data_IF_200510286935
#
_entry.id   IF_200510286935
#
_cell.length_a   1.000
_cell.length_b   1.000
_cell.length_c   1.000
_cell.angle_alpha   90.00
_cell.angle_beta   90.00
_cell.angle_gamma   90.00
#
_symmetry.space_group_name_H-M   'P 1'
#
loop_
_entity.id
_entity.type
_entity.pdbx_description
1 polymer ?
#
# COMPACT_ATOMS: atom_id res chain seq x y z
N UNK A 1 -9.61 -18.34 0.71
CA UNK A 1 -9.39 -16.85 0.83
C UNK A 1 -7.85 -17.27 0.79
N UNK A 2 -7.25 -16.00 -0.11
CA UNK A 2 -5.96 -16.51 -0.23
C UNK A 2 -5.17 -15.26 0.93
N UNK A 3 -3.79 -15.81 1.35
CA UNK A 3 -2.95 -15.50 2.05
C UNK A 3 -1.47 -15.11 1.34
N UNK A 4 -1.26 -13.51 1.07
CA UNK A 4 -0.69 -12.97 0.66
C UNK A 4 0.92 -12.24 2.15
N UNK A 5 2.07 -12.58 1.51
CA UNK A 5 2.76 -11.63 2.27
C UNK A 5 3.47 -10.42 1.17
N UNK A 6 3.43 -9.39 2.00
CA UNK A 6 4.02 -8.22 1.52
C UNK A 6 5.63 -7.72 2.24
N UNK A 7 6.20 -8.00 1.31
CA UNK A 7 7.74 -6.99 1.16
C UNK A 7 8.28 -6.01 0.62
N UNK A 8 9.12 -5.36 1.24
CA UNK A 8 9.90 -4.12 0.56
C UNK A 8 10.83 -4.45 0.18
N UNK A 9 12.13 -5.37 0.54
CA UNK A 9 13.30 -5.76 0.37
C UNK A 9 13.69 -7.14 -0.03
N UNK A 10 14.40 -7.55 -0.92
CA UNK A 10 14.72 -9.17 -0.59
C UNK A 10 15.27 -10.06 0.05
N UNK A 11 15.86 -9.12 1.11
CA UNK A 11 16.35 -10.06 2.92
C UNK A 11 14.84 -10.67 3.52
N UNK A 12 14.04 -9.59 3.31
CA UNK A 12 12.60 -9.95 3.66
C UNK A 12 11.71 -11.26 3.54
N UNK A 13 11.95 -12.05 2.16
CA UNK A 13 12.17 -13.41 1.47
C UNK A 13 11.99 -14.56 2.84
N UNK A 14 12.66 -14.41 3.94
CA UNK A 14 12.86 -15.47 4.77
C UNK A 14 11.67 -15.65 5.85
N UNK A 15 10.39 -14.50 5.64
CA UNK A 15 9.12 -14.51 5.90
C UNK A 15 8.24 -15.54 5.46
N UNK A 16 8.77 -15.66 4.28
CA UNK A 16 7.93 -16.42 3.39
C UNK A 16 7.61 -17.46 3.57
N UNK A 17 6.51 -18.43 3.94
CA UNK A 17 6.38 -19.99 4.01
C UNK A 17 4.91 -20.80 3.63
N UNK A 18 5.04 -21.64 3.61
CA UNK A 18 4.26 -22.61 3.07
C UNK A 18 2.48 -22.12 3.43
N UNK A 19 2.27 -21.25 4.37
CA UNK A 19 1.21 -20.74 4.43
C UNK A 19 0.47 -19.32 3.31
N UNK A 20 1.71 -19.21 2.80
CA UNK A 20 1.50 -17.59 1.70
C UNK A 20 1.28 -18.57 0.34
N UNK A 21 0.07 -18.02 -0.43
CA UNK A 21 0.30 -18.08 -1.75
C UNK A 21 0.18 -17.45 -2.84
N UNK A 22 0.71 -16.42 -2.11
CA UNK A 22 1.05 -14.90 -3.12
C UNK A 22 1.90 -13.56 -2.47
N UNK A 23 2.84 -12.98 -3.24
CA UNK A 23 3.81 -12.39 -2.85
C UNK A 23 3.45 -11.00 -2.85
N UNK A 24 3.85 -9.92 -2.05
CA UNK A 24 3.66 -8.50 -2.73
C UNK A 24 5.15 -7.92 -2.58
N UNK A 25 5.61 -7.11 -3.64
CA UNK A 25 7.06 -6.51 -3.56
C UNK A 25 6.69 -5.08 -4.26
N UNK A 26 7.58 -4.21 -3.55
CA UNK A 26 7.79 -3.02 -3.73
C UNK A 26 7.37 -1.91 -2.71
N UNK A 27 7.16 -0.87 -2.79
CA UNK A 27 6.90 0.22 -2.11
C UNK A 27 5.65 1.18 -2.15
N UNK A 28 4.46 1.47 -1.47
CA UNK A 28 3.49 2.12 -1.83
C UNK A 28 3.61 3.41 -1.33
N UNK A 29 4.46 3.98 -1.23
CA UNK A 29 4.52 5.66 -0.23
C UNK A 29 5.98 6.64 -1.38
N UNK A 30 6.62 5.51 -1.33
CA UNK A 30 7.48 6.38 -1.95
C UNK A 30 8.67 5.99 -3.58
N UNK A 31 8.57 7.33 -4.18
CA UNK A 31 9.33 6.75 -5.39
C UNK A 31 10.72 6.63 -5.18
N UNK A 32 11.45 7.12 -3.89
CA UNK A 32 12.24 6.99 -3.72
C UNK A 32 12.68 5.60 -3.25
N UNK A 33 11.79 5.07 -3.05
CA UNK A 33 12.34 3.17 -2.47
C UNK A 33 11.72 2.13 -3.37
N UNK A 34 11.50 2.98 -4.58
CA UNK A 34 11.27 1.83 -5.46
C UNK A 34 12.18 1.13 -5.27
N UNK A 35 11.90 -0.29 -6.06
CA UNK A 35 13.37 -1.56 -5.67
C UNK A 35 14.37 -0.96 -6.85
N UNK A 36 15.85 -1.60 -7.18
CA UNK A 36 16.79 -1.64 -8.19
C UNK A 36 15.79 -2.84 -9.31
N UNK A 37 16.41 -2.85 -10.62
CA UNK A 37 16.15 -4.01 -11.34
C UNK A 37 17.03 -5.26 -10.69
N UNK A 38 18.22 -4.98 -10.21
CA UNK A 38 18.60 -6.47 -9.77
C UNK A 38 17.79 -6.71 -8.51
N UNK A 39 17.58 -5.70 -7.61
CA UNK A 39 16.68 -6.74 -6.27
C UNK A 39 14.86 -7.04 -7.25
N UNK A 40 14.58 -6.78 -7.56
CA UNK A 40 13.30 -6.96 -8.53
C UNK A 40 13.80 -8.19 -9.51
N UNK A 41 15.41 -8.64 -9.86
CA UNK A 41 15.28 -9.78 -10.12
C UNK A 41 15.39 -11.09 -9.16
N UNK A 42 15.88 -10.79 -8.33
CA UNK A 42 16.20 -11.31 -6.91
C UNK A 42 14.60 -12.36 -6.77
N UNK A 43 13.77 -11.14 -7.04
CA UNK A 43 12.23 -11.51 -6.04
C UNK A 43 11.68 -12.43 -7.70
N UNK A 44 11.88 -11.99 -8.73
CA UNK A 44 11.02 -12.62 -9.89
C UNK A 44 11.79 -14.42 -9.95
N UNK A 45 12.96 -14.16 -9.63
CA UNK A 45 13.37 -15.47 -9.59
C UNK A 45 12.71 -16.53 -8.54
N UNK A 46 12.52 -16.12 -7.31
CA UNK A 46 12.32 -16.57 -6.38
C UNK A 46 10.45 -16.97 -6.56
N UNK A 47 10.00 -16.31 -7.05
CA UNK A 47 8.76 -16.46 -7.45
C UNK A 47 8.07 -17.33 -8.31
N UNK A 48 9.24 -17.55 -9.62
CA UNK A 48 9.36 -18.58 -10.30
C UNK A 48 9.33 -19.73 -10.14
N UNK A 49 10.89 -19.94 -9.39
CA UNK A 49 11.36 -21.17 -8.79
C UNK A 49 9.75 -21.85 -8.10
N UNK A 50 8.95 -21.03 -7.04
CA UNK A 50 8.08 -21.59 -6.25
C UNK A 50 6.89 -21.54 -6.52
N UNK A 51 6.59 -20.77 -7.92
CA UNK A 51 5.32 -20.84 -8.99
C UNK A 51 4.44 -20.37 -7.85
N UNK A 52 5.00 -19.02 -7.38
CA UNK A 52 4.27 -18.04 -6.25
C UNK A 52 3.12 -16.94 -7.47
N UNK A 53 2.04 -16.96 -6.67
CA UNK A 53 1.36 -15.49 -7.56
C UNK A 53 1.70 -14.42 -7.01
N UNK A 54 1.71 -13.16 -8.08
CA UNK A 54 2.44 -12.19 -7.61
C UNK A 54 2.20 -10.96 -7.66
N UNK A 55 2.39 -9.69 -6.81
CA UNK A 55 2.13 -7.84 -7.17
C UNK A 55 3.05 -7.28 -7.18
N UNK A 56 2.98 -6.45 -8.38
CA UNK A 56 4.37 -5.65 -7.97
C UNK A 56 3.76 -4.40 -7.62
N UNK A 57 3.86 -3.71 -6.47
CA UNK A 57 3.76 -2.26 -5.76
C UNK A 57 4.23 -0.77 -6.11
N UNK A 58 3.73 -0.29 -6.81
CA UNK A 58 4.09 0.89 -6.96
C UNK A 58 3.42 2.46 -6.33
N UNK A 59 4.27 3.24 -6.09
CA UNK A 59 4.14 4.19 -4.79
C UNK A 59 3.69 5.02 -5.92
N UNK A 60 2.78 6.34 -5.26
CA UNK A 60 2.82 7.63 -6.24
C UNK A 60 4.04 8.28 -6.92
N UNK A 61 3.64 8.79 -7.68
CA UNK A 61 4.80 9.17 -8.23
C UNK A 61 5.17 10.96 -9.56
N UNK A 62 5.97 11.00 -9.39
CA UNK A 62 6.37 11.86 -10.89
C UNK A 62 6.19 11.58 -11.89
N UNK A 63 6.89 12.71 -12.68
CA UNK A 63 7.33 12.50 -14.11
C UNK A 63 8.52 11.19 -14.22
N UNK A 64 9.25 11.59 -13.23
CA UNK A 64 10.84 11.11 -12.89
C UNK A 64 10.44 9.51 -12.74
N UNK A 65 9.50 9.86 -11.43
CA UNK A 65 9.41 8.25 -11.37
C UNK A 65 8.58 7.21 -12.33
N UNK A 66 7.54 7.93 -13.03
CA UNK A 66 6.78 7.40 -14.43
C UNK A 66 8.30 6.66 -15.22
N UNK A 67 9.30 7.55 -15.49
CA UNK A 67 9.84 6.92 -15.54
C UNK A 67 11.08 5.82 -15.61
N UNK A 68 11.48 5.89 -14.53
CA UNK A 68 11.88 4.98 -13.40
C UNK A 68 11.28 3.32 -13.43
N UNK A 69 9.90 3.39 -13.86
CA UNK A 69 9.05 2.06 -13.31
C UNK A 69 8.93 1.73 -14.60
N UNK A 70 9.44 2.33 -15.83
CA UNK A 70 9.25 1.54 -17.06
C UNK A 70 10.16 0.76 -17.13
N UNK A 71 11.35 0.33 -16.69
CA UNK A 71 12.35 -0.98 -17.01
C UNK A 71 11.81 -1.87 -15.89
N UNK A 72 11.43 -1.26 -14.96
CA UNK A 72 11.03 -2.41 -13.37
C UNK A 72 9.95 -3.33 -14.53
N UNK A 73 8.77 -2.26 -15.02
CA UNK A 73 7.44 -3.13 -15.36
C UNK A 73 8.25 -3.82 -16.46
N UNK A 74 8.37 -3.30 -17.78
CA UNK A 74 9.72 -4.16 -19.10
C UNK A 74 9.81 -5.77 -18.35
N UNK A 75 10.72 -5.52 -17.27
CA UNK A 75 11.18 -6.83 -17.07
C UNK A 75 9.99 -7.42 -16.31
N UNK A 76 9.44 -7.11 -15.57
CA UNK A 76 8.30 -8.24 -15.00
C UNK A 76 7.03 -8.71 -16.32
N UNK A 77 7.06 -8.24 -17.14
CA UNK A 77 6.08 -8.30 -18.51
C UNK A 77 6.84 -9.28 -18.98
N UNK A 78 8.09 -9.00 -19.09
CA UNK A 78 8.84 -10.42 -20.05
C UNK A 78 9.33 -11.70 -19.30
N UNK A 79 8.83 -11.78 -17.88
CA UNK A 79 9.38 -13.09 -17.42
C UNK A 79 7.75 -14.01 -17.45
N UNK A 80 6.77 -13.06 -16.92
CA UNK A 80 5.79 -13.76 -16.59
C UNK A 80 4.10 -13.06 -17.38
N UNK A 81 3.14 -14.08 -18.19
CA UNK A 81 2.03 -13.14 -18.91
C UNK A 81 1.29 -12.66 -17.64
N UNK A 82 0.69 -13.20 -16.47
CA UNK A 82 -0.06 -12.86 -15.27
C UNK A 82 0.30 -12.68 -14.13
N UNK A 83 0.86 -11.61 -13.80
CA UNK A 83 1.51 -10.30 -12.56
C UNK A 83 0.90 -9.34 -12.60
N UNK A 84 -0.02 -8.91 -11.61
CA UNK A 84 -0.96 -7.93 -10.51
C UNK A 84 0.47 -6.73 -10.80
N UNK A 85 -0.23 -5.43 -11.49
CA UNK A 85 0.05 -3.84 -10.70
C UNK A 85 -0.28 -3.59 -9.92
N UNK A 86 -0.12 -3.18 -8.63
CA UNK A 86 -0.77 -2.41 -7.52
C UNK A 86 -0.48 -1.51 -8.01
N UNK A 87 -1.14 -0.15 -8.53
CA UNK A 87 -0.80 0.98 -8.85
C UNK A 87 -2.07 1.87 -7.09
N UNK A 88 -0.74 3.04 -7.34
CA UNK A 88 -1.63 4.25 -6.28
C UNK A 88 -1.34 5.85 -7.15
N UNK A 89 -1.43 5.74 -8.07
CA UNK A 89 -1.22 6.76 -9.04
C UNK A 89 -1.71 6.40 -10.29
N UNK A 90 -2.85 7.38 -11.03
CA UNK A 90 -3.69 7.58 -12.43
C UNK A 90 -2.32 7.41 -13.22
N UNK A 91 -1.17 7.95 -12.94
CA UNK A 91 -0.72 8.26 -14.03
C UNK A 91 0.43 6.39 -14.69
N UNK A 92 0.82 6.12 -13.33
CA UNK A 92 0.89 4.74 -13.52
C UNK A 92 -0.31 3.20 -14.27
N UNK A 93 -1.44 3.88 -13.98
CA UNK A 93 -2.63 2.93 -14.56
C UNK A 93 -2.66 3.00 -15.92
N UNK A 94 -2.68 4.70 -16.36
CA UNK A 94 -2.02 4.90 -17.87
C UNK A 94 -1.32 4.06 -18.68
N UNK A 95 -0.04 4.49 -17.92
CA UNK A 95 1.01 4.02 -18.32
C UNK A 95 0.74 2.20 -18.71
N UNK A 96 0.86 1.19 -17.28
CA UNK A 96 0.68 0.38 -17.90
C UNK A 96 -0.22 -0.44 -18.81
N UNK A 97 -1.31 0.32 -18.75
CA UNK A 97 -2.62 0.18 -19.34
C UNK A 97 -2.15 0.43 -21.36
N UNK A 98 -1.33 1.57 -21.08
CA UNK A 98 -0.89 1.72 -22.68
C UNK A 98 0.01 1.03 -23.12
N UNK A 99 1.24 0.87 -22.27
CA UNK A 99 2.53 -0.36 -23.00
C UNK A 99 2.99 -1.61 -22.67
N UNK A 100 1.37 -1.85 -21.24
CA UNK A 100 1.70 -3.43 -21.04
C UNK A 100 0.59 -3.90 -20.61
N UNK A 101 -0.48 -3.82 -21.90
CA UNK A 101 -1.78 -4.08 -21.85
C UNK A 101 -2.55 -5.40 -21.21
N UNK A 102 -1.91 -6.29 -21.26
CA UNK A 102 -1.72 -8.06 -20.58
C UNK A 102 -1.39 -8.06 -19.02
N UNK A 103 -0.73 -7.12 -18.50
CA UNK A 103 -1.10 -7.31 -16.81
C UNK A 103 -1.88 -6.54 -15.94
N UNK A 104 -2.75 -7.29 -15.02
CA UNK A 104 -3.64 -6.98 -14.60
C UNK A 104 -3.34 -6.02 -13.40
N UNK A 105 -4.33 -5.04 -12.97
CA UNK A 105 -4.29 -3.96 -12.68
C UNK A 105 -5.24 -3.66 -11.65
N UNK A 106 -4.67 -3.48 -10.26
CA UNK A 106 -4.90 -3.59 -8.83
C UNK A 106 -4.68 -2.10 -8.49
N UNK A 107 -6.19 -1.62 -7.71
CA UNK A 107 -6.65 -0.56 -7.35
C UNK A 107 -5.67 -0.68 -5.80
N UNK A 108 -4.52 0.58 -6.14
CA UNK A 108 -3.89 0.56 -4.74
C UNK A 108 -4.33 1.01 -3.35
N UNK A 109 -4.24 1.14 -2.21
CA UNK A 109 -5.65 1.24 -1.12
C UNK A 109 -5.05 2.77 -0.75
N UNK A 110 -3.93 3.28 -1.37
CA UNK A 110 -3.72 4.99 -1.18
C UNK A 110 -4.78 5.97 -2.50
N UNK A 111 -5.22 4.90 -3.16
CA UNK A 111 -6.84 5.48 -3.97
C UNK A 111 -7.92 5.06 -3.77
N UNK A 112 -8.39 4.28 -2.43
CA UNK A 112 -9.13 4.36 -1.49
C UNK A 112 -9.25 5.53 -0.41
N UNK A 113 -10.49 5.76 -0.40
CA UNK A 113 -10.51 6.87 1.16
C UNK A 113 -11.73 6.35 1.61
N UNK A 114 -10.98 6.07 3.07
CA UNK A 114 -11.12 6.07 3.82
C UNK A 114 -11.04 6.77 5.78
N UNK A 115 -11.32 7.31 6.35
CA UNK A 115 -10.69 7.99 7.29
C UNK A 115 -10.17 6.92 8.57
N UNK A 116 -8.79 7.53 8.66
CA UNK A 116 -7.91 6.63 8.75
C UNK A 116 -7.32 7.17 10.29
N UNK A 117 -8.04 8.11 11.09
CA UNK A 117 -7.30 8.92 12.36
C UNK A 117 -7.82 8.21 13.49
N UNK A 118 -7.24 7.46 14.23
CA UNK A 118 -7.15 6.68 15.86
C UNK A 118 -8.29 7.31 16.26
N UNK A 119 -8.53 8.60 16.41
CA UNK A 119 -9.24 9.14 17.28
C UNK A 119 -10.68 8.99 16.93
N UNK A 120 -11.02 8.46 16.08
CA UNK A 120 -12.29 8.15 15.42
C UNK A 120 -13.01 7.28 16.54
N UNK A 121 -12.33 6.17 17.25
CA UNK A 121 -12.71 5.18 18.32
C UNK A 121 -13.54 6.51 19.56
N UNK A 122 -13.04 7.29 20.00
CA UNK A 122 -13.81 8.26 20.46
C UNK A 122 -15.40 8.61 20.82
N UNK A 123 -15.50 8.52 19.16
CA UNK A 123 -16.61 8.94 18.79
C UNK A 123 -17.87 8.10 18.74
N UNK A 124 -17.32 6.47 18.94
CA UNK A 124 -17.99 5.35 18.53
C UNK A 124 -19.29 5.68 19.40
N UNK A 125 -19.34 5.66 20.87
CA UNK A 125 -20.47 5.96 21.59
C UNK A 125 -21.39 7.29 21.92
N UNK A 126 -20.55 7.94 20.94
CA UNK A 126 -21.11 9.18 20.86
C UNK A 126 -22.11 9.47 19.54
N UNK A 127 -22.16 8.51 19.00
CA UNK A 127 -22.75 8.85 17.37
C UNK A 127 -23.49 7.88 17.27
N UNK A 128 -24.69 7.91 16.47
CA UNK A 128 -25.83 7.15 16.18
C UNK A 128 -24.60 6.05 14.99
N UNK A 129 -25.64 4.50 14.83
CA UNK A 129 -25.41 3.76 14.68
C UNK A 129 -25.14 4.18 12.90
N UNK A 130 -26.04 4.57 12.29
CA UNK A 130 -26.01 5.78 10.78
C UNK A 130 -24.87 6.58 10.96
N UNK A 131 -23.95 7.16 11.78
CA UNK A 131 -23.08 7.78 11.31
C UNK A 131 -22.01 7.09 11.52
N UNK A 132 -22.02 5.85 12.81
CA UNK A 132 -20.47 5.09 12.66
C UNK A 132 -20.33 4.55 11.53
N UNK A 133 -21.22 4.10 10.69
CA UNK A 133 -21.74 3.26 9.47
C UNK A 133 -20.98 4.00 8.13
N UNK A 134 -21.17 5.22 8.39
CA UNK A 134 -20.65 6.45 7.22
C UNK A 134 -18.87 5.96 7.21
N UNK A 135 -18.17 5.97 8.53
CA UNK A 135 -17.04 5.87 8.83
C UNK A 135 -16.55 4.47 8.47
N UNK A 136 -17.19 3.72 8.12
CA UNK A 136 -16.65 2.71 7.59
C UNK A 136 -17.17 2.67 6.33
N UNK A 137 -17.30 3.65 5.71
CA UNK A 137 -17.41 3.23 4.07
C UNK A 137 -16.70 3.84 3.53
N UNK A 138 -16.04 3.78 2.02
CA UNK A 138 -14.99 4.24 0.90
C UNK A 138 -15.44 4.54 0.26
N UNK A 139 -14.90 5.58 -1.12
CA UNK A 139 -15.69 6.10 -2.13
C UNK A 139 -15.63 4.70 -3.17
N UNK A 140 -15.87 3.53 -3.10
CA UNK A 140 -15.83 2.12 -3.28
C UNK A 140 -17.47 1.80 -3.11
N UNK A 141 -18.07 2.86 -1.77
CA UNK A 141 -19.61 2.47 -1.28
C UNK A 141 -20.17 3.10 -2.84
N UNK A 142 -20.07 3.78 -3.74
CA UNK A 142 -20.58 4.49 -4.70
C UNK A 142 -20.69 3.76 -6.06
N UNK A 143 -21.78 3.47 -6.78
CA UNK A 143 -22.29 2.33 -7.55
C UNK A 143 -21.02 2.70 -8.96
N UNK A 144 -21.56 4.31 -9.55
CA UNK A 144 -20.75 4.80 -9.99
C UNK A 144 -19.48 4.58 -10.47
N UNK A 145 -18.63 4.86 -9.38
CA UNK A 145 -17.40 4.69 -9.49
C UNK A 145 -17.09 2.62 -9.64
N UNK A 146 -17.70 2.09 -8.91
CA UNK A 146 -17.61 1.33 -9.02
C UNK A 146 -17.33 0.53 -10.25
N UNK A 147 -18.46 0.57 -11.57
CA UNK A 147 -19.01 0.58 -12.47
C UNK A 147 -17.58 1.40 -13.18
N UNK A 148 -17.04 2.45 -13.29
CA UNK A 148 -15.61 2.83 -13.66
C UNK A 148 -14.96 1.64 -12.88
N UNK A 149 -14.29 1.56 -12.13
CA UNK A 149 -13.10 0.53 -12.50
C UNK A 149 -13.01 -0.58 -13.51
N UNK A 150 -14.59 -1.41 -13.09
CA UNK A 150 -14.85 -2.41 -13.61
C UNK A 150 -14.87 -2.41 -15.43
N UNK A 151 -15.09 -0.95 -15.92
CA UNK A 151 -15.06 -0.81 -17.31
C UNK A 151 -13.79 -0.78 -17.75
N UNK A 152 -12.51 -0.35 -16.57
CA UNK A 152 -11.16 0.41 -16.77
C UNK A 152 -10.39 -1.03 -16.62
N UNK A 153 -10.97 -2.20 -16.18
CA UNK A 153 -10.45 -3.59 -16.14
C UNK A 153 -9.74 -4.11 -14.70
N UNK A 154 -10.69 -3.08 -14.03
CA UNK A 154 -10.21 -3.09 -12.42
C UNK A 154 -11.26 -3.70 -11.92
N UNK A 155 -10.90 -4.64 -11.44
CA UNK A 155 -11.82 -5.80 -10.59
C UNK A 155 -11.20 -6.15 -9.34
N UNK A 156 -10.03 -6.10 -8.80
CA UNK A 156 -9.75 -6.10 -7.72
C UNK A 156 -8.89 -4.62 -6.99
N UNK A 157 -9.05 -4.71 -5.61
CA UNK A 157 -8.86 -3.14 -4.58
C UNK A 157 -8.15 -3.60 -3.46
N UNK A 158 -7.10 -2.85 -3.27
CA UNK A 158 -6.58 -3.20 -2.22
C UNK A 158 -6.81 -1.95 -0.87
N UNK A 159 -6.91 -2.39 0.60
CA UNK A 159 -7.54 -1.89 1.40
C UNK A 159 -6.90 -1.83 2.57
N UNK A 160 -7.02 -0.89 3.15
CA UNK A 160 -6.59 -0.38 5.37
C UNK A 160 -7.32 -1.44 5.72
N UNK A 161 -6.51 -1.57 7.15
CA UNK A 161 -7.56 -2.45 8.07
C UNK A 161 -7.63 -1.55 9.36
N UNK A 162 -8.42 -0.34 9.22
CA UNK A 162 -8.99 0.49 9.75
C UNK A 162 -9.57 0.16 11.47
N UNK A 163 -9.25 1.15 12.58
CA UNK A 163 -9.50 0.40 13.70
C UNK A 163 -11.08 0.91 13.90
N UNK A 164 -11.81 1.59 13.42
CA UNK A 164 -13.55 1.56 13.53
C UNK A 164 -14.29 0.16 12.37
N UNK A 165 -13.16 -0.32 11.65
CA UNK A 165 -13.44 -1.49 10.60
C UNK A 165 -13.91 -0.79 9.24
N UNK A 166 -13.78 -1.39 8.41
CA UNK A 166 -14.15 -1.04 6.86
C UNK A 166 -15.53 -2.06 6.58
N UNK A 167 -16.13 -1.37 5.82
CA UNK A 167 -17.37 -1.97 5.75
C UNK A 167 -17.28 -2.62 3.74
N UNK A 168 -17.51 -3.59 3.46
CA UNK A 168 -17.07 -4.15 2.61
C UNK A 168 -18.30 -5.22 1.35
N UNK A 169 -19.37 -4.28 1.59
CA UNK A 169 -20.25 -4.87 1.29
C UNK A 169 -20.82 -4.44 -0.47
N UNK A 170 -19.65 -4.66 -1.20
CA UNK A 170 -19.73 -4.10 -2.57
C UNK A 170 -19.31 -5.67 -3.66
N UNK A 171 -19.94 -6.67 -3.97
CA UNK A 171 -19.79 -8.05 -4.27
C UNK A 171 -18.79 -7.82 -5.66
N UNK A 172 -19.34 -7.05 -6.27
CA UNK A 172 -18.50 -6.89 -7.45
C UNK A 172 -17.16 -6.61 -8.05
N UNK A 173 -16.33 -6.51 -7.08
CA UNK A 173 -15.35 -6.20 -6.70
C UNK A 173 -14.55 -7.23 -5.60
N UNK A 174 -13.65 -8.07 -5.99
CA UNK A 174 -12.45 -8.39 -5.09
C UNK A 174 -11.41 -7.57 -3.98
N UNK A 175 -11.76 -8.09 -3.11
CA UNK A 175 -10.95 -7.22 -1.95
C UNK A 175 -9.58 -8.32 -1.31
N UNK A 176 -8.69 -6.99 -1.32
CA UNK A 176 -7.44 -7.50 -0.13
C UNK A 176 -7.15 -6.72 0.78
N UNK A 177 -7.11 -7.14 1.92
CA UNK A 177 -6.84 -6.19 3.36
C UNK A 177 -5.48 -6.24 3.63
N UNK A 178 -4.89 -5.26 3.99
CA UNK A 178 -3.57 -5.04 4.91
C UNK A 178 -3.63 -5.10 5.74
N UNK A 179 -2.30 -6.00 6.88
CA UNK A 179 -2.25 -5.91 8.36
C UNK A 179 -1.28 -6.35 8.33
N UNK A 180 -0.05 -5.90 9.49
CA UNK A 180 -1.32 -5.20 10.89
C UNK A 180 -0.66 -3.47 10.86
N UNK A 181 -0.31 -3.35 9.61
CA UNK A 181 0.11 -1.81 9.18
C UNK A 181 -0.95 -1.04 8.66
N UNK A 182 -1.50 0.21 9.00
CA UNK A 182 -2.48 0.88 8.37
C UNK A 182 -1.77 2.74 8.80
N UNK A 183 -1.86 3.18 7.58
CA UNK A 183 -1.25 4.64 7.22
C UNK A 183 -2.61 5.67 7.94
N UNK A 184 -2.09 6.55 8.64
CA UNK A 184 -3.15 7.58 9.27
C UNK A 184 -2.86 8.70 7.91
N UNK A 185 -2.19 8.91 7.37
CA UNK A 185 -0.96 10.20 6.56
C UNK A 185 0.09 10.01 5.54
N UNK A 186 0.05 10.41 4.56
CA UNK A 186 1.20 10.27 3.96
C UNK A 186 1.50 11.68 3.04
N UNK A 187 2.54 11.84 2.80
CA UNK A 187 2.74 13.08 2.03
C UNK A 187 4.24 12.91 1.11
N UNK A 188 4.26 14.02 0.40
CA UNK A 188 5.50 14.33 -0.59
C UNK A 188 6.87 14.86 0.25
N UNK A 189 5.79 15.97 1.49
CA UNK A 189 7.71 16.65 2.09
C UNK A 189 7.61 15.96 3.53
N UNK A 190 8.60 14.93 3.05
CA UNK A 190 9.56 14.28 3.76
C UNK A 190 9.97 14.56 4.69
N UNK A 191 9.75 14.15 6.48
CA UNK A 191 10.43 15.27 7.32
C UNK A 191 11.05 14.12 7.73
N UNK A 192 11.77 13.05 7.48
CA UNK A 192 12.75 11.99 7.58
C UNK A 192 13.69 12.50 6.31
N UNK A 193 13.59 13.25 5.56
CA UNK A 193 14.69 13.19 4.60
C UNK A 193 15.59 14.45 5.21
N UNK A 194 16.81 14.01 5.41
CA UNK A 194 18.02 15.00 5.91
C UNK A 194 17.45 15.13 7.71
N UNK A 195 16.93 14.10 8.54
CA UNK A 195 17.18 14.20 9.54
C UNK A 195 18.30 13.50 10.63
N UNK A 196 19.15 13.35 9.62
CA UNK A 196 20.66 13.21 10.17
C UNK A 196 21.62 14.83 10.09
N UNK A 197 20.83 15.77 9.24
CA UNK A 197 21.51 17.36 9.74
C UNK A 197 20.62 18.32 10.37
N UNK A 198 21.49 18.89 11.58
CA UNK A 198 20.60 19.77 12.62
C UNK A 198 19.59 21.08 12.01
N UNK A 199 20.60 21.40 10.56
CA UNK A 199 20.20 22.50 9.81
C UNK A 199 18.99 22.21 9.10
N UNK A 200 18.49 20.84 8.98
CA UNK A 200 17.55 20.56 7.58
C UNK A 200 16.35 20.24 8.40
N UNK A 201 16.77 20.04 10.09
CA UNK A 201 15.73 19.63 11.08
C UNK A 201 13.78 20.72 10.84
N UNK A 202 14.58 22.06 10.27
CA UNK A 202 13.24 23.00 9.96
C UNK A 202 12.80 22.95 8.71
N UNK A 203 13.33 22.17 7.97
CA UNK A 203 13.15 23.05 6.60
C UNK A 203 11.67 22.07 5.89
N UNK A 204 11.10 22.53 5.54
CA UNK A 204 9.60 22.05 4.85
C UNK A 204 9.72 22.50 3.56
N UNK A 205 9.84 20.58 2.51
CA UNK A 205 9.98 20.68 1.27
C UNK A 205 10.04 19.51 0.45
N UNK A 206 10.87 20.03 -0.73
CA UNK A 206 11.14 17.82 -1.94
C UNK A 206 12.30 18.22 -2.30
N UNK A 207 13.21 17.70 -0.78
CA UNK A 207 14.71 17.44 -1.16
C UNK A 207 15.20 16.06 -1.76
N UNK A 208 16.61 16.11 -2.02
CA UNK A 208 17.37 15.15 -2.41
C UNK A 208 17.07 14.19 -1.03
N UNK A 209 16.90 13.20 -0.98
CA UNK A 209 16.96 12.12 0.31
C UNK A 209 17.77 10.98 0.09
N UNK A 210 18.31 10.83 0.65
CA UNK A 210 19.03 9.20 1.07
C UNK A 210 19.07 7.85 1.75
N UNK A 211 17.17 8.35 1.87
CA UNK A 211 16.64 7.17 2.29
C UNK A 211 16.74 6.90 3.27
N UNK A 212 17.32 8.17 4.45
CA UNK A 212 17.31 8.13 6.08
C UNK A 212 16.02 7.26 6.44
N UNK A 213 14.87 6.97 6.13
CA UNK A 213 13.72 6.35 6.90
C UNK A 213 14.05 4.58 6.46
N UNK A 214 15.25 4.10 5.97
CA UNK A 214 15.85 2.95 5.97
C UNK A 214 16.53 2.67 7.18
N UNK A 215 16.48 3.67 7.84
CA UNK A 215 17.36 3.24 9.23
C UNK A 215 16.97 3.57 10.86
N UNK A 216 16.18 4.84 10.42
CA UNK A 216 15.16 5.64 11.47
C UNK A 216 13.63 5.13 11.32
N UNK A 217 13.30 5.09 12.71
CA UNK A 217 12.19 5.19 12.78
C UNK A 217 11.88 6.10 14.20
N UNK A 218 10.99 6.72 13.58
CA UNK A 218 9.89 7.89 14.89
C UNK A 218 9.04 7.23 15.35
N UNK A 219 8.74 7.02 17.04
CA UNK A 219 7.77 6.80 17.43
C UNK A 219 6.99 8.29 18.22
N UNK A 220 6.00 8.37 17.50
CA UNK A 220 4.90 9.67 18.42
C UNK A 220 3.81 9.52 19.13
N UNK A 221 4.30 10.06 20.17
CA UNK A 221 3.42 10.13 21.62
C UNK A 221 2.69 11.20 21.46
N UNK A 222 1.13 11.20 22.21
CA UNK A 222 0.26 12.30 22.66
C UNK A 222 -0.96 11.23 22.98
N UNK A 223 -1.08 12.12 24.03
CA UNK A 223 -1.79 11.56 25.22
C UNK A 223 -3.35 11.50 24.62
N UNK A 224 -3.89 12.04 23.71
CA UNK A 224 -4.86 12.35 22.99
C UNK A 224 -4.73 10.91 21.84
N UNK A 225 -3.91 10.35 21.29
CA UNK A 225 -4.12 9.13 20.68
C UNK A 225 -4.15 7.87 21.05
N UNK A 226 -5.24 6.91 20.71
CA UNK A 226 -5.44 5.44 21.42
C UNK A 226 -4.51 4.46 20.90
N UNK A 227 -3.50 5.32 20.30
CA UNK A 227 -2.63 4.10 19.73
C UNK A 227 -1.55 4.62 19.40
N UNK A 228 -0.38 3.84 19.36
CA UNK A 228 1.27 4.55 19.32
C UNK A 228 1.16 4.85 17.87
N UNK A 229 1.57 6.10 17.32
CA UNK A 229 1.82 6.34 15.71
C UNK A 229 3.34 6.08 15.66
N UNK A 230 3.93 5.79 14.23
CA UNK A 230 4.90 5.38 14.06
C UNK A 230 5.13 6.07 12.69
N UNK A 231 6.06 7.04 12.77
CA UNK A 231 6.67 7.98 11.38
C UNK A 231 7.84 6.94 10.85
N UNK A 232 7.83 6.62 9.29
CA UNK A 232 9.02 5.71 9.14
C UNK A 232 8.63 6.51 7.36
N UNK A 233 9.58 7.37 7.39
CA UNK A 233 9.75 8.12 5.69
C UNK A 233 8.97 9.44 5.63
N UNK A 234 7.97 9.30 4.56
CA UNK A 234 6.61 10.15 4.66
C UNK A 234 5.62 9.95 4.89
N UNK A 235 5.52 8.64 5.53
CA UNK A 235 4.21 8.12 6.41
C UNK A 235 4.12 8.07 7.70
N UNK A 236 3.00 8.31 8.34
CA UNK A 236 2.78 7.83 9.58
C UNK A 236 1.47 6.81 9.80
N UNK A 237 1.89 5.88 10.45
CA UNK A 237 0.99 4.48 10.61
C UNK A 237 0.81 4.16 11.90
N UNK A 238 -0.10 3.64 12.26
CA UNK A 238 -0.29 2.87 13.68
C UNK A 238 -0.57 1.06 13.34
N UNK A 239 -0.24 0.39 13.83
CA UNK A 239 -0.70 -1.12 14.28
C UNK A 239 -2.14 -1.72 14.67
N UNK A 240 -2.74 -2.26 13.73
CA UNK A 240 -4.38 -3.18 14.00
C UNK A 240 -3.71 -4.40 13.45
N UNK A 241 -4.06 -5.48 14.57
CA UNK A 241 -3.96 -7.10 14.52
C UNK A 241 -5.32 -7.19 14.36
N UNK A 242 -5.93 -6.36 14.95
CA UNK A 242 -7.84 -6.80 14.85
C UNK A 242 -8.76 -6.42 13.56
N UNK A 243 -8.64 -7.86 12.36
CA UNK A 243 -9.57 -7.60 11.54
C UNK A 243 -10.90 -7.51 11.70
N UNK A 244 -12.11 -7.00 11.59
CA UNK A 244 -13.28 -6.67 11.87
C UNK A 244 -14.33 -6.94 10.67
N UNK A 245 -13.78 -6.86 9.50
CA UNK A 245 -14.64 -7.04 8.36
C UNK A 245 -14.17 -9.55 8.13
N UNK A 246 -15.22 -10.12 7.36
CA UNK A 246 -14.80 -11.25 7.37
C UNK A 246 -15.11 -11.36 5.66
N UNK A 247 -15.52 -10.48 4.88
CA UNK A 247 -15.83 -10.15 3.52
C UNK A 247 -14.74 -9.99 2.45
N UNK A 248 -13.62 -10.53 2.78
CA UNK A 248 -12.37 -10.17 2.02
C UNK A 248 -11.93 -11.69 0.89
N UNK A 249 -11.18 -11.74 0.17
CA UNK A 249 -11.13 -12.60 -0.58
C UNK A 249 -9.39 -12.82 -0.35
N UNK A 250 -8.47 -11.81 0.07
CA UNK A 250 -6.97 -12.06 0.17
C UNK A 250 -6.85 -11.13 1.19
N UNK A 251 -5.65 -11.79 2.58
CA UNK A 251 -5.18 -10.94 3.02
C UNK A 251 -3.70 -10.66 3.28
N UNK A 252 -3.59 -9.48 2.92
CA UNK A 252 -2.05 -9.25 2.93
C UNK A 252 -1.19 -8.57 4.17
N UNK A 253 -0.17 -10.18 4.44
CA UNK A 253 0.64 -9.44 5.88
C UNK A 253 1.94 -8.56 5.17
N UNK A 254 1.66 -7.73 6.42
CA UNK A 254 3.06 -6.94 6.45
C UNK A 254 3.88 -7.37 7.53
N UNK A 255 4.93 -8.02 7.63
CA UNK A 255 6.02 -8.38 8.51
C UNK A 255 6.39 -7.30 9.33
N UNK A 256 6.89 -5.73 8.70
CA UNK A 256 7.81 -4.91 8.91
C UNK A 256 6.78 -3.55 8.27
N UNK A 257 7.09 -2.49 8.76
CA UNK A 257 6.59 -1.56 8.10
C UNK A 257 7.02 -1.30 6.92
N UNK A 258 5.71 -0.67 5.73
CA UNK A 258 6.45 -0.95 4.17
C UNK A 258 7.13 0.29 3.89
N UNK A 259 8.10 0.32 3.92
CA UNK A 259 9.07 1.35 3.47
C UNK A 259 10.67 0.66 2.78
#
# INVERSE_FOLDING_TARGET
MEYALFISHPEDLHFFTNQYSHLYYGNEFCQNLMPSQKDLAIILKFVKEHSISFSFVTPYVTDRGLHALIPLITQIAEILKTYEIIFNDWGVYSLVKQRFPHLELVLGRLLTKIKRDPRILFLKDRLSSQIWNYFQTTNLSIPWYRNFLINNGIDRVDLDNPLQGINLNFPDLHKSIYYPYSYVTTTRLCLTAGCDKPEAWYQIGIFPCQQECQQYTFYLRNDVMPVKLIRKGNTIFYKNEKILSNQYDRLVFQPKLPM
#
